data_IF_601460859306
#
_entry.id   IF_601460859306
#
_cell.length_a   1.000
_cell.length_b   1.000
_cell.length_c   1.000
_cell.angle_alpha   90.00
_cell.angle_beta   90.00
_cell.angle_gamma   90.00
#
_symmetry.space_group_name_H-M   'P 1'
#
loop_
_entity.id
_entity.type
_entity.pdbx_description
1 polymer ?
#
# COMPACT_ATOMS: atom_id res chain seq x y z
N UNK A 1 -5.67 -3.56 19.64
CA UNK A 1 -7.27 -4.16 18.99
C UNK A 1 -7.81 -3.04 18.16
N UNK A 2 -7.33 -2.84 16.82
CA UNK A 2 -8.15 -1.53 15.39
C UNK A 2 -7.52 -2.27 14.43
N UNK A 3 -7.50 -2.57 13.55
CA UNK A 3 -7.18 -2.81 12.07
C UNK A 3 -7.01 -1.60 11.36
N UNK A 4 -5.63 -1.20 11.39
CA UNK A 4 -4.94 0.21 10.85
C UNK A 4 -5.46 0.09 9.34
N UNK A 5 -5.65 1.04 8.72
CA UNK A 5 -6.84 1.14 7.80
C UNK A 5 -6.30 1.08 6.88
N UNK A 6 -7.00 1.44 5.13
CA UNK A 6 -6.43 1.19 4.19
C UNK A 6 -5.45 1.97 3.53
N UNK A 7 -4.83 2.40 2.70
CA UNK A 7 -3.89 3.18 2.43
C UNK A 7 -5.12 4.62 1.67
N UNK A 8 -6.31 4.30 1.28
CA UNK A 8 -7.48 4.83 0.98
C UNK A 8 -7.70 6.02 2.38
N UNK A 9 -7.96 5.07 3.36
CA UNK A 9 -8.72 5.71 4.70
C UNK A 9 -7.56 6.99 5.04
N UNK A 10 -6.10 6.63 4.90
CA UNK A 10 -5.16 7.79 4.71
C UNK A 10 -5.09 9.30 4.08
N UNK A 11 -5.07 8.88 2.67
CA UNK A 11 -5.21 9.39 1.74
C UNK A 11 -6.12 10.49 1.73
N UNK A 12 -8.03 9.86 2.04
CA UNK A 12 -9.15 10.54 1.82
C UNK A 12 -9.49 11.61 2.74
N UNK A 13 -8.31 11.76 4.08
CA UNK A 13 -8.78 12.76 5.22
C UNK A 13 -8.07 13.93 4.39
N UNK A 14 -7.39 13.69 3.00
CA UNK A 14 -6.65 15.27 2.87
C UNK A 14 -5.31 15.62 3.41
N UNK A 15 -5.10 14.86 3.94
CA UNK A 15 -3.69 14.65 5.07
C UNK A 15 -2.81 13.95 3.68
N UNK A 16 -1.84 14.96 3.59
CA UNK A 16 -0.46 14.37 2.78
C UNK A 16 0.96 13.65 3.77
N UNK A 17 0.79 12.05 2.81
CA UNK A 17 1.74 12.11 3.71
C UNK A 17 3.23 12.56 3.45
N UNK A 18 4.70 12.34 4.27
CA UNK A 18 6.01 12.77 3.74
C UNK A 18 6.35 12.47 2.66
N UNK A 19 7.58 12.51 2.02
CA UNK A 19 8.17 11.42 0.96
C UNK A 19 8.75 10.68 1.55
N UNK A 20 9.05 10.35 2.90
CA UNK A 20 9.52 9.58 3.36
C UNK A 20 8.75 8.48 3.56
N UNK A 21 7.83 8.73 4.63
CA UNK A 21 6.42 7.73 4.57
C UNK A 21 6.33 6.71 3.23
N UNK A 22 5.87 7.99 2.06
CA UNK A 22 5.36 7.18 0.82
C UNK A 22 6.71 6.61 0.24
N UNK A 23 7.76 6.95 0.60
CA UNK A 23 8.59 6.17 -0.32
C UNK A 23 9.00 4.62 0.72
N UNK A 24 8.90 5.03 1.55
CA UNK A 24 8.78 3.53 2.54
C UNK A 24 8.12 2.77 2.10
N UNK A 25 5.95 3.29 2.06
CA UNK A 25 4.92 2.31 1.58
C UNK A 25 5.57 1.91 0.33
N UNK A 26 5.37 2.55 -1.14
CA UNK A 26 5.99 2.44 -2.21
C UNK A 26 6.84 1.21 -2.20
N UNK A 27 8.08 1.43 -1.82
CA UNK A 27 8.91 -0.14 -1.57
C UNK A 27 8.59 -1.17 -1.32
N UNK A 28 7.38 -0.92 0.06
CA UNK A 28 7.23 -2.53 0.24
C UNK A 28 5.79 -2.46 -0.92
N UNK A 29 5.15 -2.06 -1.58
CA UNK A 29 4.24 -1.68 -2.47
C UNK A 29 5.05 -3.25 -3.55
N UNK A 30 5.98 -2.47 -3.98
CA UNK A 30 6.71 -2.67 -5.22
C UNK A 30 7.26 -4.53 -4.92
N UNK A 31 7.89 -4.08 -3.70
CA UNK A 31 8.43 -5.67 -3.10
C UNK A 31 7.55 -6.94 -3.19
N UNK A 32 6.00 -6.64 -2.67
CA UNK A 32 4.75 -7.40 -2.65
C UNK A 32 4.84 -7.33 -4.46
N UNK A 33 4.79 -6.72 -5.16
CA UNK A 33 4.19 -6.57 -6.68
C UNK A 33 5.27 -7.60 -7.42
N UNK A 34 6.70 -7.60 -6.86
CA UNK A 34 7.41 -8.27 -7.41
C UNK A 34 7.56 -9.36 -7.37
N UNK A 35 7.39 -10.07 -5.75
CA UNK A 35 6.83 -11.26 -5.28
C UNK A 35 5.69 -12.12 -6.33
N UNK A 36 4.26 -11.14 -6.67
CA UNK A 36 3.39 -11.95 -6.96
C UNK A 36 3.72 -12.15 -8.50
N UNK A 37 4.38 -11.07 -8.98
CA UNK A 37 5.04 -11.31 -10.76
C UNK A 37 6.09 -12.82 -10.60
N UNK A 38 6.88 -12.69 -9.83
CA UNK A 38 7.82 -14.00 -9.64
C UNK A 38 6.57 -15.19 -9.61
N UNK A 39 5.67 -15.35 -9.66
CA UNK A 39 4.93 -16.91 -8.80
C UNK A 39 3.62 -16.59 -9.81
N UNK A 40 3.82 -15.46 -11.11
CA UNK A 40 3.00 -15.86 -12.05
C UNK A 40 1.96 -15.31 -11.97
N UNK A 41 1.64 -14.38 -10.76
CA UNK A 41 0.44 -13.97 -10.23
C UNK A 41 0.06 -12.38 -10.51
N UNK A 42 -1.09 -12.02 -11.36
CA UNK A 42 -1.05 -10.56 -11.28
C UNK A 42 -2.22 -10.05 -10.54
N UNK A 43 -2.13 -8.66 -9.71
CA UNK A 43 -2.76 -8.36 -8.61
C UNK A 43 -4.06 -7.75 -9.78
N UNK A 44 -3.53 -7.14 -10.55
CA UNK A 44 -4.71 -6.42 -11.61
C UNK A 44 -5.77 -5.11 -11.15
N UNK A 45 -6.09 -4.88 -9.80
CA UNK A 45 -6.93 -4.16 -9.26
C UNK A 45 -5.65 -3.15 -8.11
N UNK A 46 -4.51 -2.94 -8.44
CA UNK A 46 -3.93 -2.21 -7.55
C UNK A 46 -4.11 -0.60 -7.86
N UNK A 47 -4.33 -0.38 -5.85
CA UNK A 47 -5.33 1.15 -5.87
C UNK A 47 -5.40 1.17 -4.63
N UNK A 48 -5.42 2.41 -3.52
CA UNK A 48 -5.13 2.18 -2.38
C UNK A 48 -6.35 1.81 -1.51
N UNK A 49 -7.47 1.38 -1.75
CA UNK A 49 -8.29 0.22 -1.53
C UNK A 49 -8.10 -0.79 -0.73
N UNK A 50 -7.14 -1.33 -2.21
CA UNK A 50 -6.47 -2.42 -1.64
C UNK A 50 -4.76 -2.92 -0.68
N UNK A 51 -4.59 -1.68 -0.57
CA UNK A 51 -3.33 -1.51 0.27
C UNK A 51 -3.76 -1.33 1.67
N UNK A 52 -3.21 -2.27 2.16
CA UNK A 52 -3.23 -2.44 3.91
C UNK A 52 -2.30 -2.00 4.29
N UNK A 53 -2.50 -0.82 5.66
CA UNK A 53 -1.20 -0.91 6.40
C UNK A 53 -1.26 -1.26 7.45
N UNK A 54 -0.01 -1.75 8.15
CA UNK A 54 0.05 -2.71 9.36
C UNK A 54 1.15 -1.68 10.24
N UNK A 55 0.83 -1.77 11.31
CA UNK A 55 1.83 -1.31 12.52
C UNK A 55 2.96 -2.32 12.47
#
# INVERSE_FOLDING_TARGET
LGCDGQLYDVISTGQTLSEESTSFIIGNLLDAVCLMHRHKILHRDIKPENIVLVH
#
